data_IF_838661530050
#
_entry.id   IF_838661530050
#
_cell.length_a   1.000
_cell.length_b   1.000
_cell.length_c   1.000
_cell.angle_alpha   90.00
_cell.angle_beta   90.00
_cell.angle_gamma   90.00
#
_symmetry.space_group_name_H-M   'P 1'
#
loop_
_entity.id
_entity.type
_entity.pdbx_description
1 polymer ?
#
# COMPACT_ATOMS: atom_id res chain seq x y z
N UNK A 1 6.47 -3.34 -2.96
CA UNK A 1 6.89 -4.33 -3.74
C UNK A 1 7.90 -4.53 -4.07
N UNK A 2 8.34 -5.52 -3.97
CA UNK A 2 9.80 -5.58 -4.14
C UNK A 2 10.30 -5.89 -5.28
N UNK A 3 10.30 -4.95 -5.97
CA UNK A 3 10.65 -4.76 -7.61
C UNK A 3 9.85 -5.49 -8.61
N UNK A 4 8.61 -5.82 -8.15
CA UNK A 4 7.77 -5.87 -9.31
C UNK A 4 7.26 -5.02 -10.13
N UNK A 5 7.14 -3.88 -9.67
CA UNK A 5 7.09 -2.88 -11.00
C UNK A 5 7.53 -1.48 -9.89
N UNK A 6 7.86 -0.73 -10.96
CA UNK A 6 8.87 0.23 -10.71
C UNK A 6 7.40 1.27 -10.29
N UNK A 7 8.32 2.01 -8.96
CA UNK A 7 7.56 2.92 -8.40
C UNK A 7 8.23 3.63 -7.60
N UNK A 8 8.51 5.02 -7.52
CA UNK A 8 9.41 6.10 -7.01
C UNK A 8 8.73 6.64 -5.99
N UNK A 9 7.46 6.53 -5.72
CA UNK A 9 6.26 7.13 -4.28
C UNK A 9 6.47 6.27 -3.23
N UNK A 10 6.51 6.40 -2.04
CA UNK A 10 6.18 5.81 -0.47
C UNK A 10 5.36 6.39 0.03
N UNK A 11 4.15 5.98 0.02
CA UNK A 11 3.08 5.97 0.62
C UNK A 11 2.98 6.16 2.07
N UNK A 12 3.10 6.78 3.05
CA UNK A 12 3.51 6.71 4.42
C UNK A 12 2.02 6.61 5.19
N UNK A 13 1.96 5.92 6.02
CA UNK A 13 0.66 5.97 7.07
C UNK A 13 0.79 6.63 8.30
N UNK A 14 -0.59 7.82 8.08
CA UNK A 14 -0.21 8.91 9.52
C UNK A 14 -1.17 7.68 10.00
N UNK A 15 -0.71 7.07 10.93
CA UNK A 15 -1.63 6.11 11.95
C UNK A 15 -2.35 6.63 12.74
N UNK A 16 -2.10 7.86 13.97
CA UNK A 16 -2.26 8.64 14.37
C UNK A 16 -2.73 9.50 14.42
N UNK A 17 -3.18 10.44 13.28
CA UNK A 17 -3.77 11.06 12.61
C UNK A 17 -2.70 12.62 13.46
N UNK A 18 -1.31 12.33 13.43
CA UNK A 18 -0.59 13.63 13.59
C UNK A 18 -1.41 14.77 12.70
N UNK A 19 -0.72 15.89 13.23
CA UNK A 19 -0.62 17.14 12.48
C UNK A 19 0.31 16.82 11.43
N UNK A 20 0.01 17.67 10.22
CA UNK A 20 1.28 17.64 8.97
C UNK A 20 2.11 18.47 9.61
N UNK A 21 1.93 19.40 10.35
CA UNK A 21 3.07 20.43 10.78
C UNK A 21 4.09 20.03 11.28
N UNK A 22 3.03 18.65 12.40
CA UNK A 22 4.54 17.83 13.28
C UNK A 22 5.70 16.63 11.81
N UNK A 23 4.34 16.53 11.33
CA UNK A 23 5.01 15.62 10.32
C UNK A 23 6.37 16.14 9.24
N UNK A 24 5.95 17.43 8.81
CA UNK A 24 6.67 18.25 7.95
C UNK A 24 8.41 18.30 9.06
N UNK A 25 7.73 18.87 10.56
CA UNK A 25 9.18 18.84 11.34
C UNK A 25 9.77 17.62 11.80
N UNK A 26 9.74 16.42 11.71
CA UNK A 26 9.91 15.03 11.81
C UNK A 26 10.87 14.77 10.63
N UNK A 27 10.23 14.96 9.01
CA UNK A 27 10.88 14.87 7.94
C UNK A 27 11.79 15.97 7.43
N UNK A 28 11.69 16.98 7.86
CA UNK A 28 12.74 18.26 7.60
C UNK A 28 14.10 18.03 8.29
N UNK A 29 13.77 17.25 9.24
CA UNK A 29 15.01 16.52 10.33
C UNK A 29 16.09 15.26 10.25
N UNK A 30 15.09 14.75 9.41
CA UNK A 30 16.08 13.80 8.25
C UNK A 30 16.40 13.93 7.40
N UNK A 31 16.14 15.38 6.97
CA UNK A 31 17.06 15.95 5.48
C UNK A 31 15.90 15.50 4.17
N UNK A 32 14.50 15.80 4.58
CA UNK A 32 13.44 15.58 3.34
C UNK A 32 13.01 17.00 3.46
N UNK A 33 12.62 17.31 2.13
CA UNK A 33 12.23 18.88 1.50
C UNK A 33 10.73 18.46 1.29
N UNK A 34 10.15 19.35 1.57
CA UNK A 34 8.51 19.01 1.05
C UNK A 34 8.65 19.81 -0.53
N UNK A 35 8.01 18.92 -1.20
CA UNK A 35 7.74 20.08 -2.59
C UNK A 35 6.41 19.43 -2.93
N UNK A 36 5.76 20.10 -2.90
CA UNK A 36 3.91 19.88 -3.19
C UNK A 36 3.41 19.27 -2.29
N UNK A 37 3.12 17.94 -2.60
CA UNK A 37 2.53 16.87 -1.87
C UNK A 37 3.27 15.48 -1.23
N UNK A 38 4.77 15.62 -1.78
CA UNK A 38 5.75 14.92 -1.25
C UNK A 38 6.86 15.56 -0.71
N UNK A 39 7.40 14.68 -0.14
CA UNK A 39 8.61 14.82 0.44
C UNK A 39 9.80 14.30 -0.04
N UNK A 40 11.33 15.20 -0.77
CA UNK A 40 12.26 14.58 -0.91
C UNK A 40 13.82 14.55 -0.62
N UNK A 41 14.01 13.67 -0.70
CA UNK A 41 15.56 13.72 0.07
C UNK A 41 17.46 13.65 -1.10
N UNK A 42 18.05 14.58 -1.16
CA UNK A 42 19.03 14.00 -2.12
C UNK A 42 19.55 13.01 -2.08
N UNK A 43 19.45 12.09 -1.21
CA UNK A 43 20.05 10.72 -0.80
C UNK A 43 19.50 9.49 -1.71
N UNK A 44 18.09 10.23 -2.03
CA UNK A 44 17.57 8.84 -2.70
C UNK A 44 15.90 9.63 -4.18
N UNK A 45 16.29 8.57 -4.75
CA UNK A 45 15.23 8.78 -6.14
C UNK A 45 13.81 8.43 -5.41
N UNK A 46 13.29 8.62 -4.03
CA UNK A 46 11.63 8.26 -3.69
C UNK A 46 11.39 9.39 -3.70
N UNK A 47 9.98 9.48 -3.49
CA UNK A 47 9.31 10.61 -3.44
C UNK A 47 7.99 10.07 -2.08
N UNK A 48 7.90 10.93 -1.32
CA UNK A 48 7.29 10.05 0.14
C UNK A 48 6.10 10.80 0.44
N UNK A 49 4.93 10.57 0.29
CA UNK A 49 3.27 11.19 0.76
C UNK A 49 2.91 10.49 1.65
N UNK A 50 2.23 11.42 2.10
CA UNK A 50 1.37 10.97 3.43
C UNK A 50 -0.04 11.77 2.56
N UNK A 51 -0.62 10.57 2.19
CA UNK A 51 -2.02 10.31 1.64
C UNK A 51 -3.22 10.69 2.63
N UNK A 52 -4.01 11.85 2.87
CA UNK A 52 -4.97 12.32 4.08
C UNK A 52 -6.18 10.71 4.34
N UNK A 53 -6.69 11.04 5.24
CA UNK A 53 -7.50 10.41 5.68
C UNK A 53 -6.63 8.93 6.72
N UNK A 54 -7.94 8.09 7.53
CA UNK A 54 -7.66 7.38 8.33
C UNK A 54 -7.07 6.22 7.39
N UNK A 55 -6.55 5.28 7.86
CA UNK A 55 -5.84 4.02 7.17
C UNK A 55 -7.03 3.13 7.22
N UNK A 56 -7.45 2.88 6.32
CA UNK A 56 -8.20 1.68 5.48
C UNK A 56 -7.83 1.09 4.17
N UNK A 57 -8.53 -0.13 3.97
CA UNK A 57 -8.40 -0.94 2.51
C UNK A 57 -9.98 -1.14 2.26
N UNK A 58 -10.39 -0.20 1.25
CA UNK A 58 -11.81 -0.31 0.67
C UNK A 58 -12.68 0.17 2.28
N UNK A 59 -12.96 -0.95 3.00
CA UNK A 59 -14.28 -0.73 4.05
C UNK A 59 -13.49 -1.45 4.78
N UNK A 60 -12.61 -1.48 4.96
CA UNK A 60 -11.72 -2.89 6.01
C UNK A 60 -10.83 -1.94 6.33
N UNK A 61 -10.63 -1.78 7.91
CA UNK A 61 -9.42 -1.19 8.27
C UNK A 61 -8.34 -2.19 8.36
N UNK A 62 -6.94 -1.57 8.09
CA UNK A 62 -5.91 -2.32 8.21
C UNK A 62 -5.54 -2.81 9.40
N UNK A 63 -5.47 -3.99 9.74
CA UNK A 63 -5.40 -4.70 11.09
C UNK A 63 -3.71 -5.62 11.34
N UNK A 64 -3.23 -5.39 10.38
CA UNK A 64 -1.72 -6.45 10.37
C UNK A 64 -0.80 -5.10 9.27
N UNK A 65 0.29 -5.33 9.90
CA UNK A 65 1.45 -3.74 9.92
C UNK A 65 2.82 -4.96 10.19
N UNK A 66 3.67 -5.18 9.29
CA UNK A 66 4.61 -5.23 9.24
C UNK A 66 5.67 -4.21 9.84
N UNK A 67 6.00 -4.40 10.79
CA UNK A 67 7.55 -3.28 11.58
C UNK A 67 8.75 -3.75 11.12
N UNK A 68 9.55 -2.88 11.10
CA UNK A 68 11.36 -2.64 10.65
C UNK A 68 11.93 -1.94 11.32
N UNK A 69 12.05 -2.45 12.50
CA UNK A 69 13.22 -1.42 13.29
C UNK A 69 14.46 -0.86 13.06
N UNK A 70 14.67 0.20 12.51
CA UNK A 70 16.35 1.03 12.19
C UNK A 70 16.79 1.65 13.30
N UNK A 71 18.12 1.99 12.96
CA UNK A 71 18.67 3.01 14.07
C UNK A 71 17.75 4.23 14.49
N UNK A 72 17.35 5.01 13.13
CA UNK A 72 16.35 6.00 12.56
C UNK A 72 14.92 5.53 13.56
N UNK A 73 14.28 4.91 14.01
CA UNK A 73 13.07 4.30 14.16
C UNK A 73 12.66 3.00 13.97
N UNK A 74 11.41 3.31 14.05
CA UNK A 74 10.26 2.00 13.61
C UNK A 74 9.44 2.40 12.12
N UNK A 75 9.81 1.47 10.95
CA UNK A 75 9.13 1.90 9.88
C UNK A 75 8.19 0.71 9.90
N UNK A 76 6.93 0.96 9.52
CA UNK A 76 5.64 0.18 9.69
C UNK A 76 5.17 0.08 8.25
N UNK A 77 5.09 -0.97 7.54
CA UNK A 77 4.58 -1.36 6.09
C UNK A 77 3.36 -2.33 6.14
N UNK A 78 2.73 -1.79 5.15
CA UNK A 78 1.68 -3.24 4.74
C UNK A 78 2.10 -4.49 4.73
N UNK A 79 1.01 -5.20 5.04
CA UNK A 79 1.54 -6.91 4.58
C UNK A 79 1.48 -6.86 3.24
N UNK A 80 1.62 -7.73 2.83
CA UNK A 80 1.57 -8.23 1.36
C UNK A 80 -0.10 -8.31 1.28
N UNK A 81 -0.91 -9.36 1.61
CA UNK A 81 -2.50 -9.11 1.75
C UNK A 81 -2.79 -7.97 1.74
N UNK A 82 -3.05 -7.49 2.68
CA UNK A 82 -3.48 -5.88 2.45
C UNK A 82 -2.38 -4.47 1.38
N UNK A 83 -1.45 -4.87 0.95
CA UNK A 83 -1.21 -4.34 -0.64
C UNK A 83 -1.90 -4.61 -1.56
N UNK A 84 -2.60 -6.18 -1.48
CA UNK A 84 -3.27 -6.59 -2.42
C UNK A 84 -4.67 -6.12 -2.68
N UNK A 85 -4.93 -6.10 -1.21
CA UNK A 85 -6.42 -5.26 -1.21
C UNK A 85 -6.49 -4.49 -1.78
N UNK A 86 -5.07 -3.18 -1.45
CA UNK A 86 -5.30 -1.70 -1.83
C UNK A 86 -5.35 -1.72 -3.16
N UNK A 87 -4.61 -2.42 -3.74
CA UNK A 87 -5.19 -2.68 -5.29
C UNK A 87 -6.25 -3.33 -5.83
N UNK A 88 -6.38 -4.69 -5.67
CA UNK A 88 -7.69 -4.54 -5.95
C UNK A 88 -9.07 -3.89 -5.41
N UNK A 89 -8.67 -3.19 -4.55
CA UNK A 89 -10.32 -2.25 -4.39
C UNK A 89 -10.03 -1.32 -5.41
N UNK A 90 -9.03 -0.57 -5.90
CA UNK A 90 -9.18 0.19 -7.12
C UNK A 90 -9.46 -0.45 -8.31
N UNK A 91 -9.24 -1.80 -8.58
CA UNK A 91 -9.93 -2.24 -9.62
C UNK A 91 -11.11 -2.66 -9.54
N UNK A 92 -11.75 -2.76 -8.42
CA UNK A 92 -13.08 -3.71 -7.90
C UNK A 92 -13.54 -2.71 -8.14
N UNK A 93 -13.26 -1.20 -7.77
CA UNK A 93 -14.35 0.45 -7.62
C UNK A 93 -14.37 1.48 -8.97
N UNK A 94 -12.92 1.64 -9.46
CA UNK A 94 -12.86 2.21 -10.53
C UNK A 94 -12.17 1.57 -11.54
N UNK A 95 -12.28 -0.09 -11.57
CA UNK A 95 -12.23 -0.74 -12.96
C UNK A 95 -10.78 -0.60 -13.55
N UNK A 96 -9.81 -0.08 -12.57
CA UNK A 96 -8.25 -0.11 -12.71
C UNK A 96 -7.56 -1.43 -13.29
N UNK A 97 -7.18 -1.64 -14.69
CA UNK A 97 -6.17 -2.68 -14.82
C UNK A 97 -5.12 -2.64 -14.31
N UNK A 98 -4.35 -1.82 -14.32
CA UNK A 98 -3.13 -1.31 -14.12
C UNK A 98 -3.09 -2.13 -12.69
N UNK A 99 -4.27 -1.40 -11.93
CA UNK A 99 -3.93 -1.98 -10.39
C UNK A 99 -4.61 -3.47 -10.04
N UNK A 100 -5.09 -4.48 -11.14
CA UNK A 100 -4.94 -5.54 -11.36
C UNK A 100 -3.50 -6.54 -11.72
N UNK A 101 -2.69 -5.91 -12.60
CA UNK A 101 -1.65 -6.53 -12.77
C UNK A 101 -0.67 -6.42 -11.59
N UNK A 102 -0.74 -4.48 -10.92
CA UNK A 102 0.27 -4.90 -9.45
C UNK A 102 -0.04 -6.14 -8.82
N UNK A 103 -1.19 -5.99 -8.40
CA UNK A 103 -1.97 -6.97 -7.40
C UNK A 103 -1.49 -8.16 -7.57
N UNK A 104 -1.27 -8.82 -9.22
CA UNK A 104 -0.40 -9.96 -9.35
C UNK A 104 0.77 -10.05 -9.26
N UNK A 105 1.07 -9.22 -9.43
CA UNK A 105 2.98 -9.04 -9.51
C UNK A 105 2.91 -9.39 -7.97
N UNK A 106 2.44 -8.73 -6.90
CA UNK A 106 2.60 -8.39 -5.57
C UNK A 106 2.79 -10.20 -5.13
N UNK A 107 1.33 -10.56 -5.34
CA UNK A 107 0.80 -12.18 -4.84
C UNK A 107 1.74 -13.32 -5.69
N UNK A 108 2.76 -13.32 -6.60
CA UNK A 108 3.35 -14.37 -7.45
C UNK A 108 4.72 -13.73 -6.92
N UNK A 109 5.00 -12.81 -6.00
CA UNK A 109 6.43 -12.91 -4.93
C UNK A 109 6.21 -13.04 -3.85
N UNK A 110 5.03 -12.88 -2.93
CA UNK A 110 5.30 -12.92 -1.87
C UNK A 110 4.06 -13.39 -1.20
N UNK A 111 4.28 -14.58 0.33
CA UNK A 111 3.03 -15.69 0.35
C UNK A 111 1.49 -14.44 0.74
N UNK A 112 0.84 -14.69 0.06
CA UNK A 112 -0.63 -14.19 0.66
C UNK A 112 -1.55 -15.45 1.28
N UNK A 113 -2.63 -14.35 1.85
CA UNK A 113 -3.67 -15.25 2.48
C UNK A 113 -4.94 -15.53 1.51
N UNK A 114 -5.29 -16.27 0.30
CA UNK A 114 -6.34 -15.98 -0.29
C UNK A 114 -7.84 -16.44 0.13
N UNK A 115 -7.68 -16.90 1.16
CA UNK A 115 -9.17 -17.20 2.01
C UNK A 115 -9.58 -15.69 2.81
N UNK A 116 -8.63 -15.25 3.32
CA UNK A 116 -8.81 -13.28 3.83
C UNK A 116 -9.35 -12.78 2.30
N UNK A 117 -8.54 -12.91 1.07
CA UNK A 117 -8.84 -11.98 0.08
C UNK A 117 -10.49 -12.31 -0.43
N UNK A 118 -10.46 -13.46 -0.14
CA UNK A 118 -12.07 -13.95 -0.71
C UNK A 118 -12.68 -13.46 -0.15
N UNK A 119 -12.71 -13.39 1.55
CA UNK A 119 -14.01 -13.22 2.10
C UNK A 119 -14.23 -11.66 2.43
N UNK A 120 -12.76 -10.57 2.52
CA UNK A 120 -12.68 -9.43 2.00
C UNK A 120 -13.68 -9.03 0.73
N UNK A 121 -13.46 -9.67 -0.32
CA UNK A 121 -13.98 -9.16 -1.79
C UNK A 121 -15.27 -9.63 -1.34
N UNK A 122 -15.87 -10.83 -0.99
CA UNK A 122 -17.28 -10.78 -0.68
C UNK A 122 -17.78 -9.45 -0.27
N UNK A 123 -17.03 -8.96 0.96
CA UNK A 123 -17.87 -8.24 1.78
C UNK A 123 -17.26 -6.53 0.61
N UNK A 124 -16.54 -6.49 -0.15
CA UNK A 124 -16.86 -5.41 -1.32
C UNK A 124 -17.44 -6.00 -2.28
N UNK A 125 -18.52 -6.63 -2.08
CA UNK A 125 -19.85 -6.95 -2.72
C UNK A 125 -19.00 -7.42 -4.37
N UNK A 126 -17.48 -7.77 -4.35
CA UNK A 126 -16.75 -7.87 -5.60
C UNK A 126 -15.85 -9.03 -6.00
N UNK A 127 -16.67 -10.16 -5.11
CA UNK A 127 -16.71 -11.81 -5.54
C UNK A 127 -16.15 -12.33 -6.78
N UNK A 128 -16.84 -11.81 -8.15
CA UNK A 128 -16.60 -12.06 -9.48
C UNK A 128 -15.43 -11.68 -9.66
N UNK A 129 -14.98 -10.04 -9.61
CA UNK A 129 -13.92 -9.97 -9.84
C UNK A 129 -12.55 -10.67 -9.42
N UNK A 130 -12.72 -10.85 -7.81
CA UNK A 130 -11.71 -11.81 -7.40
C UNK A 130 -11.68 -13.22 -7.63
N UNK A 131 -12.52 -13.61 -8.12
CA UNK A 131 -12.79 -15.08 -9.47
C UNK A 131 -11.44 -14.56 -10.55
N UNK A 132 -11.65 -13.46 -11.16
CA UNK A 132 -11.21 -13.13 -12.40
C UNK A 132 -9.49 -13.17 -11.85
N UNK A 133 -9.31 -12.18 -11.07
CA UNK A 133 -7.64 -12.20 -10.26
C UNK A 133 -7.11 -13.75 -9.73
N UNK A 134 -7.26 -13.99 -8.80
CA UNK A 134 -7.64 -15.71 -9.11
C UNK A 134 -7.00 -16.60 -10.03
N UNK A 135 -8.28 -16.47 -10.97
CA UNK A 135 -8.04 -17.51 -12.03
C UNK A 135 -6.93 -16.92 -12.75
N UNK A 136 -6.63 -15.57 -13.18
CA UNK A 136 -5.20 -15.50 -13.81
C UNK A 136 -3.83 -15.82 -12.93
N UNK A 137 -4.08 -15.81 -11.47
CA UNK A 137 -2.95 -16.19 -10.56
C UNK A 137 -2.51 -17.67 -10.34
N UNK A 138 -3.78 -18.24 -10.48
CA UNK A 138 -3.63 -19.71 -10.53
C UNK A 138 -3.01 -20.47 -12.17
N UNK A 139 -3.10 -19.64 -13.42
CA UNK A 139 -2.90 -20.41 -14.56
C UNK A 139 -1.49 -19.97 -14.87
N UNK A 140 -0.65 -19.20 -13.97
CA UNK A 140 1.05 -19.04 -14.24
C UNK A 140 1.80 -19.80 -13.07
#
# INVERSE_FOLDING_TARGET
SDGAYTSYDLDMINRYNEPFKKIKLVMESLGFQEEGKYFTHPDTHYFIEFPPGPLGVGDATVTFIHEITTSYGVLKLLSATDCIKDRLAAYYHWSDAQSLTQALQVARKHPIDLDELEAWSRKETSLHKFEHFREILTKT
#
